data_IF_180341876045
#
_entry.id   IF_180341876045
#
_cell.length_a   1.000
_cell.length_b   1.000
_cell.length_c   1.000
_cell.angle_alpha   90.00
_cell.angle_beta   90.00
_cell.angle_gamma   90.00
#
_symmetry.space_group_name_H-M   'P 1'
#
loop_
_entity.id
_entity.type
_entity.pdbx_description
1 polymer ?
#
# COMPACT_ATOMS: atom_id res chain seq x y z
N UNK A 1 2.59 33.47 35.19
CA UNK A 1 2.06 32.42 35.89
C UNK A 1 1.48 31.38 35.14
N UNK A 2 2.07 30.71 35.79
CA UNK A 2 2.40 29.29 35.05
C UNK A 2 0.96 28.40 35.27
N UNK A 3 -0.19 28.50 34.40
CA UNK A 3 -1.18 27.46 34.54
C UNK A 3 -0.69 26.16 34.20
N UNK A 4 -1.42 25.30 35.66
CA UNK A 4 -1.02 23.81 35.72
C UNK A 4 -2.07 23.52 34.74
N UNK A 5 -1.80 22.54 33.79
CA UNK A 5 -2.78 21.89 32.62
C UNK A 5 -2.95 21.18 33.35
N UNK A 6 -2.22 20.03 33.63
CA UNK A 6 -2.71 18.97 34.50
C UNK A 6 -3.64 18.90 35.50
N UNK A 7 -3.60 19.70 35.74
CA UNK A 7 -4.76 19.98 37.17
C UNK A 7 -5.74 20.37 36.52
N UNK A 8 -6.29 21.15 35.95
CA UNK A 8 -7.49 21.67 35.17
C UNK A 8 -8.23 20.33 34.28
N UNK A 9 -7.14 19.80 33.75
CA UNK A 9 -7.69 18.37 32.78
C UNK A 9 -7.79 17.20 33.71
N UNK A 10 -7.65 17.32 34.94
CA UNK A 10 -8.05 16.47 36.05
C UNK A 10 -9.25 16.42 36.24
N UNK A 11 -9.61 17.77 37.05
CA UNK A 11 -10.86 18.46 37.50
C UNK A 11 -11.84 18.35 36.32
N UNK A 12 -11.29 18.72 34.97
CA UNK A 12 -12.27 18.81 33.67
C UNK A 12 -12.94 17.06 33.46
N UNK A 13 -12.23 15.99 33.59
CA UNK A 13 -12.11 14.78 33.08
C UNK A 13 -13.16 14.60 34.86
N UNK A 14 -13.32 15.07 35.65
CA UNK A 14 -14.20 14.80 36.85
C UNK A 14 -15.52 15.16 36.66
N UNK A 15 -15.80 16.27 35.71
CA UNK A 15 -17.18 17.05 35.36
C UNK A 15 -17.37 15.97 33.75
N UNK A 16 -16.26 15.26 33.23
CA UNK A 16 -16.72 15.24 31.72
C UNK A 16 -15.98 13.66 31.92
N UNK A 17 -16.89 12.65 32.08
CA UNK A 17 -16.13 11.25 31.87
C UNK A 17 -16.99 10.72 30.31
N UNK A 18 -16.10 9.66 29.96
CA UNK A 18 -16.10 9.38 28.75
C UNK A 18 -16.83 9.09 27.62
N UNK A 19 -18.38 9.48 28.19
CA UNK A 19 -19.76 9.47 27.56
C UNK A 19 -20.10 10.57 26.69
N UNK A 20 -18.75 10.78 25.64
CA UNK A 20 -18.61 11.87 24.84
C UNK A 20 -20.30 11.55 23.94
N UNK A 21 -20.58 12.94 23.44
CA UNK A 21 -21.57 13.13 22.94
C UNK A 21 -23.06 13.90 23.61
N UNK A 22 -23.59 12.62 24.35
CA UNK A 22 -24.76 12.66 25.17
C UNK A 22 -24.47 13.85 26.63
N UNK A 23 -23.86 13.77 27.05
CA UNK A 23 -23.14 14.69 28.17
C UNK A 23 -22.97 15.95 27.24
N UNK A 24 -22.06 16.27 26.83
CA UNK A 24 -21.96 17.55 25.69
C UNK A 24 -23.69 18.16 25.18
N UNK A 25 -24.20 17.44 24.93
CA UNK A 25 -25.55 18.04 24.40
C UNK A 25 -26.29 18.34 26.30
N UNK A 26 -26.11 18.15 26.85
CA UNK A 26 -26.98 17.52 28.02
C UNK A 26 -26.45 19.06 28.72
N UNK A 27 -25.26 19.44 28.41
CA UNK A 27 -24.39 20.70 29.13
C UNK A 27 -25.25 22.21 28.03
N UNK A 28 -25.01 21.82 26.60
CA UNK A 28 -25.17 22.91 25.88
C UNK A 28 -26.73 22.86 26.14
N UNK A 29 -27.20 22.26 26.19
CA UNK A 29 -28.81 22.59 26.71
C UNK A 29 -29.38 22.86 27.94
N UNK A 30 -28.56 22.69 29.16
CA UNK A 30 -28.46 23.14 30.33
C UNK A 30 -28.23 24.38 30.04
N UNK A 31 -27.08 24.84 28.57
CA UNK A 31 -26.66 26.37 29.35
C UNK A 31 -27.32 27.17 28.35
N UNK A 32 -27.83 26.41 27.59
CA UNK A 32 -29.00 27.63 26.62
C UNK A 32 -30.52 27.61 27.47
N UNK A 33 -30.36 26.67 27.75
CA UNK A 33 -31.96 26.89 29.04
C UNK A 33 -31.62 28.23 30.37
N UNK A 34 -30.31 28.20 30.53
CA UNK A 34 -29.77 29.07 31.70
C UNK A 34 -29.35 30.65 30.74
N UNK A 35 -29.30 30.30 29.56
CA UNK A 35 -29.16 31.69 29.02
C UNK A 35 -30.67 32.14 28.24
N UNK A 36 -31.72 31.68 28.02
CA UNK A 36 -33.06 31.84 27.68
C UNK A 36 -33.66 32.15 28.55
N UNK A 37 -33.42 32.06 30.15
CA UNK A 37 -33.81 32.51 31.13
C UNK A 37 -34.35 34.20 31.04
N UNK A 38 -33.54 34.94 30.61
CA UNK A 38 -34.18 36.20 30.66
C UNK A 38 -35.62 36.61 29.80
N UNK A 39 -35.85 35.44 28.94
CA UNK A 39 -36.97 35.70 28.29
C UNK A 39 -38.16 35.66 28.90
N UNK A 40 -38.14 34.16 29.53
CA UNK A 40 -39.31 33.29 29.81
C UNK A 40 -39.07 34.09 31.86
N UNK A 41 -38.20 34.14 32.54
CA UNK A 41 -38.23 34.64 33.66
C UNK A 41 -38.74 36.02 33.43
N UNK A 42 -38.36 36.78 32.64
CA UNK A 42 -39.50 37.93 32.62
C UNK A 42 -41.02 37.72 32.04
N UNK A 43 -41.47 37.21 31.61
CA UNK A 43 -43.14 37.09 31.49
C UNK A 43 -43.13 36.16 33.41
N UNK A 44 -42.24 35.05 33.67
CA UNK A 44 -42.51 34.56 34.83
C UNK A 44 -42.58 35.62 36.03
N UNK A 45 -42.05 36.77 36.31
CA UNK A 45 -41.74 37.41 37.18
C UNK A 45 -42.57 38.89 37.41
N UNK A 46 -43.13 38.91 36.23
CA UNK A 46 -44.10 40.08 35.56
C UNK A 46 -45.31 39.37 36.32
N UNK A 47 -46.38 38.15 36.44
CA UNK A 47 -47.07 37.89 36.68
C UNK A 47 -47.06 37.16 38.13
N UNK A 48 -45.40 36.99 38.71
CA UNK A 48 -45.26 36.65 40.19
C UNK A 48 -45.00 37.93 41.29
N UNK A 49 -44.39 39.14 40.39
CA UNK A 49 -44.53 40.53 41.16
C UNK A 49 -46.05 41.21 41.12
N UNK A 50 -46.74 40.86 40.48
CA UNK A 50 -48.53 41.21 40.57
C UNK A 50 -48.94 40.59 41.57
N UNK A 51 -48.70 38.97 41.75
CA UNK A 51 -49.63 38.45 42.75
C UNK A 51 -48.82 38.16 43.93
N UNK A 52 -47.39 37.67 43.94
CA UNK A 52 -46.92 37.38 45.48
C UNK A 52 -45.98 38.02 45.89
N UNK A 53 -45.46 39.21 45.06
CA UNK A 53 -44.18 39.59 45.90
C UNK A 53 -43.02 39.16 46.54
N UNK A 54 -42.37 37.37 45.45
CA UNK A 54 -41.14 36.93 45.64
C UNK A 54 -40.73 36.90 44.34
N UNK A 55 -39.00 36.84 44.63
CA UNK A 55 -38.01 37.26 43.48
C UNK A 55 -37.59 35.47 43.82
N UNK A 56 -37.26 34.86 42.62
CA UNK A 56 -36.62 33.42 42.53
C UNK A 56 -35.64 34.35 41.13
N UNK A 57 -34.54 33.68 41.41
CA UNK A 57 -33.36 33.76 40.93
C UNK A 57 -32.64 35.71 40.40
N UNK A 58 -30.66 35.06 40.49
CA UNK A 58 -30.40 36.76 40.93
C UNK A 58 -29.83 36.85 39.33
N UNK A 59 -29.05 37.87 39.26
CA UNK A 59 -28.33 38.59 38.41
C UNK A 59 -27.06 38.32 37.47
N UNK A 60 -26.99 36.93 37.64
CA UNK A 60 -25.89 36.60 36.78
C UNK A 60 -25.81 35.19 36.08
N UNK A 61 -27.19 34.81 35.88
CA UNK A 61 -27.61 33.38 35.55
C UNK A 61 -27.26 33.13 34.01
N UNK A 62 -27.52 34.09 33.14
CA UNK A 62 -27.42 34.10 31.79
C UNK A 62 -25.93 34.07 31.39
N UNK A 63 -25.10 34.99 32.49
CA UNK A 63 -23.41 34.86 31.82
C UNK A 63 -23.05 33.20 32.40
N UNK A 64 -23.24 32.30 33.59
CA UNK A 64 -22.84 31.08 33.63
C UNK A 64 -23.64 30.14 32.52
N UNK A 65 -24.32 30.13 31.75
CA UNK A 65 -25.24 29.76 30.93
C UNK A 65 -24.29 29.92 29.38
N UNK A 66 -23.82 31.02 29.64
CA UNK A 66 -22.73 31.24 28.48
C UNK A 66 -21.07 30.19 28.36
N UNK A 67 -20.87 30.33 29.72
CA UNK A 67 -20.16 30.02 30.09
C UNK A 67 -19.59 28.21 29.86
N UNK A 68 -21.17 27.22 30.00
CA UNK A 68 -21.37 26.79 29.76
C UNK A 68 -21.51 26.19 29.05
N UNK A 69 -21.92 26.60 27.90
CA UNK A 69 -21.98 26.55 26.61
C UNK A 69 -20.72 26.62 25.67
N UNK A 70 -20.09 27.38 26.34
CA UNK A 70 -18.70 27.75 26.02
C UNK A 70 -17.56 26.81 26.04
N UNK A 71 -17.76 26.33 27.36
CA UNK A 71 -17.30 25.21 28.14
C UNK A 71 -17.67 23.59 27.67
N UNK A 72 -18.53 23.47 26.52
CA UNK A 72 -19.40 22.15 26.05
C UNK A 72 -18.85 22.11 24.36
N UNK A 73 -18.58 23.63 24.03
CA UNK A 73 -17.95 23.66 22.66
C UNK A 73 -16.86 23.27 22.73
N UNK A 74 -15.45 23.64 23.51
CA UNK A 74 -14.32 24.04 23.44
C UNK A 74 -14.41 21.99 23.99
N UNK A 75 -14.76 22.09 24.66
CA UNK A 75 -15.02 19.94 24.88
C UNK A 75 -14.47 18.91 24.04
N UNK A 76 -16.12 19.80 23.00
CA UNK A 76 -16.41 18.85 21.86
C UNK A 76 -14.84 18.89 20.81
N UNK A 77 -14.56 19.98 20.99
CA UNK A 77 -13.51 20.59 19.99
C UNK A 77 -12.11 19.46 20.11
N UNK A 78 -11.99 20.07 21.21
CA UNK A 78 -11.22 19.00 21.98
C UNK A 78 -10.52 17.15 21.57
N UNK A 79 -12.26 16.68 21.90
CA UNK A 79 -12.59 15.64 21.55
C UNK A 79 -12.30 15.18 20.39
N UNK A 80 -13.13 16.05 19.29
CA UNK A 80 -12.72 15.34 17.85
C UNK A 80 -11.20 15.98 17.40
N UNK A 81 -10.21 16.61 17.89
CA UNK A 81 -8.99 17.19 17.91
C UNK A 81 -8.11 15.48 18.18
N UNK A 82 -8.23 14.67 19.36
CA UNK A 82 -8.36 13.93 19.86
C UNK A 82 -8.46 12.69 18.64
N UNK A 83 -9.87 12.26 18.56
CA UNK A 83 -10.34 11.40 17.69
C UNK A 83 -9.12 11.56 16.22
N UNK A 84 -9.56 12.57 15.65
CA UNK A 84 -8.61 12.71 14.51
C UNK A 84 -6.99 12.22 14.34
N UNK A 85 -6.46 12.63 15.20
CA UNK A 85 -5.18 12.89 15.50
C UNK A 85 -4.83 10.85 15.96
N UNK A 86 -5.43 10.11 16.12
CA UNK A 86 -5.66 8.98 16.67
C UNK A 86 -5.84 8.37 15.31
N UNK A 87 -6.91 8.30 14.64
CA UNK A 87 -6.88 7.85 13.47
C UNK A 87 -5.97 8.45 12.22
N UNK A 88 -5.55 9.03 12.11
CA UNK A 88 -4.54 9.68 11.31
C UNK A 88 -3.27 9.12 11.97
N UNK A 89 -2.44 9.29 13.18
CA UNK A 89 -1.55 8.35 13.53
C UNK A 89 -1.69 6.73 13.28
N UNK A 90 -3.13 6.23 13.45
CA UNK A 90 -3.19 4.59 13.03
C UNK A 90 -3.07 4.48 11.37
N UNK A 91 -3.45 5.32 10.83
CA UNK A 91 -3.27 5.36 9.26
C UNK A 91 -1.81 5.17 8.68
N UNK A 92 -0.86 6.58 9.77
CA UNK A 92 0.32 6.33 9.19
C UNK A 92 1.37 5.28 9.46
N UNK A 93 0.53 4.60 11.28
CA UNK A 93 1.20 3.53 11.35
C UNK A 93 1.33 2.06 10.22
N UNK A 94 0.15 1.85 10.10
CA UNK A 94 -0.52 0.72 9.23
C UNK A 94 0.14 1.03 7.71
N UNK A 95 0.11 2.52 7.47
CA UNK A 95 0.92 2.59 6.21
C UNK A 95 2.62 2.58 6.62
N UNK A 96 3.38 2.76 7.34
CA UNK A 96 4.50 2.52 7.40
C UNK A 96 4.84 0.99 7.61
N UNK A 97 3.95 0.21 8.23
CA UNK A 97 3.93 -1.43 8.49
C UNK A 97 3.77 -2.02 6.82
N UNK A 98 3.19 -1.78 5.95
CA UNK A 98 2.96 -2.00 4.53
C UNK A 98 4.42 -1.65 3.56
N UNK A 99 5.00 -0.34 4.01
CA UNK A 99 6.17 0.16 2.94
C UNK A 99 7.20 -1.04 3.74
N UNK A 100 7.02 -1.20 5.33
CA UNK A 100 8.41 -1.94 5.67
C UNK A 100 8.52 -3.56 4.89
N UNK A 101 7.43 -3.75 5.24
CA UNK A 101 6.75 -5.39 4.86
C UNK A 101 7.07 -5.42 3.29
N UNK A 102 6.64 -4.26 2.62
CA UNK A 102 7.11 -4.55 0.82
C UNK A 102 8.04 -4.21 0.58
N UNK A 103 8.91 -3.32 1.24
CA UNK A 103 10.28 -3.43 1.06
C UNK A 103 11.44 -4.47 1.76
N UNK A 104 11.30 -5.28 2.47
CA UNK A 104 11.55 -6.47 2.84
C UNK A 104 11.54 -7.40 1.75
N UNK A 105 9.90 -7.77 1.38
CA UNK A 105 9.57 -8.46 0.50
C UNK A 105 10.80 -8.43 -1.51
N UNK A 106 10.47 -7.06 -1.45
CA UNK A 106 11.19 -6.39 -3.04
C UNK A 106 12.63 -6.68 -2.54
N UNK A 107 13.88 -6.44 -1.36
CA UNK A 107 14.84 -6.92 -0.90
C UNK A 107 15.23 -8.79 -1.25
N UNK A 108 14.48 -9.13 -0.40
CA UNK A 108 14.53 -10.93 -1.09
C UNK A 108 14.23 -11.09 -2.49
N UNK A 109 13.27 -10.56 -3.35
CA UNK A 109 13.38 -10.71 -4.80
C UNK A 109 14.33 -10.10 -5.01
N UNK A 110 14.86 -9.02 -5.44
CA UNK A 110 16.23 -8.53 -6.04
C UNK A 110 17.56 -9.37 -6.05
N UNK A 111 17.26 -9.78 -4.07
CA UNK A 111 18.82 -10.97 -4.21
C UNK A 111 18.56 -12.35 -4.77
N UNK A 112 17.47 -12.54 -5.63
CA UNK A 112 17.40 -13.84 -6.54
C UNK A 112 17.54 -13.52 -7.47
N UNK A 113 17.29 -12.36 -7.96
CA UNK A 113 16.98 -11.47 -9.49
C UNK A 113 17.46 -10.39 -9.58
N UNK A 114 18.41 -9.78 -9.64
CA UNK A 114 19.02 -8.23 -10.04
C UNK A 114 19.43 -8.19 -11.16
N UNK A 115 18.96 -6.52 -11.43
CA UNK A 115 18.44 -6.36 -12.86
C UNK A 115 19.32 -6.24 -14.09
N UNK A 116 20.77 -6.07 -13.36
CA UNK A 116 22.04 -6.35 -14.22
C UNK A 116 22.23 -7.57 -14.62
N UNK A 117 21.69 -9.02 -13.44
CA UNK A 117 21.89 -10.17 -14.24
C UNK A 117 20.80 -10.12 -15.23
N UNK A 118 19.63 -10.25 -15.03
CA UNK A 118 18.51 -10.08 -15.69
C UNK A 118 18.70 -9.87 -17.53
N UNK A 119 19.19 -8.62 -17.72
CA UNK A 119 19.83 -7.92 -18.99
C UNK A 119 21.00 -8.46 -19.58
N UNK A 120 21.83 -9.39 -18.85
CA UNK A 120 23.39 -9.64 -19.59
C UNK A 120 22.91 -11.71 -19.75
N UNK A 121 21.77 -11.74 -19.06
CA UNK A 121 20.96 -12.79 -19.46
C UNK A 121 20.61 -12.96 -20.80
N UNK A 122 19.72 -11.93 -20.35
CA UNK A 122 18.65 -12.13 -21.97
C UNK A 122 19.44 -11.42 -23.13
N UNK A 123 20.32 -10.50 -22.62
CA UNK A 123 21.47 -10.27 -23.74
C UNK A 123 22.17 -11.33 -24.33
N UNK A 124 22.75 -12.14 -23.67
CA UNK A 124 23.66 -13.22 -23.62
C UNK A 124 22.52 -14.46 -24.58
N UNK A 125 21.40 -14.37 -24.32
CA UNK A 125 20.54 -15.39 -24.88
C UNK A 125 19.92 -15.22 -26.42
N UNK A 126 19.85 -13.71 -26.53
CA UNK A 126 19.46 -13.29 -27.46
C UNK A 126 20.35 -13.44 -28.76
N UNK A 127 21.74 -13.02 -28.26
CA UNK A 127 22.70 -13.51 -29.06
C UNK A 127 23.30 -14.97 -29.60
N UNK A 128 23.33 -15.60 -28.97
CA UNK A 128 23.84 -17.23 -28.84
C UNK A 128 22.62 -17.90 -29.16
N UNK A 129 21.11 -17.29 -28.89
CA UNK A 129 20.19 -18.63 -29.15
C UNK A 129 20.48 -19.71 -27.90
N UNK A 130 21.11 -19.62 -26.97
CA UNK A 130 21.91 -20.96 -25.85
C UNK A 130 22.06 -19.99 -24.79
N UNK A 131 22.00 -20.78 -23.43
CA UNK A 131 22.29 -20.86 -22.27
C UNK A 131 22.85 -22.04 -21.31
N UNK A 132 23.82 -21.69 -20.74
CA UNK A 132 23.74 -23.21 -19.60
C UNK A 132 22.59 -23.01 -18.75
N UNK A 133 22.61 -24.36 -18.17
CA UNK A 133 21.16 -24.13 -17.31
C UNK A 133 21.63 -23.47 -15.98
N UNK A 134 22.65 -23.67 -15.49
CA UNK A 134 22.70 -23.44 -14.43
C UNK A 134 22.31 -21.43 -14.48
N UNK A 135 22.48 -21.01 -15.94
CA UNK A 135 22.34 -19.54 -15.97
C UNK A 135 20.96 -19.13 -15.97
N UNK A 136 19.92 -20.08 -16.09
CA UNK A 136 18.78 -20.17 -16.27
C UNK A 136 17.96 -19.89 -14.84
N UNK A 137 18.33 -20.76 -13.79
CA UNK A 137 18.25 -20.67 -12.61
C UNK A 137 17.72 -19.55 -11.55
N UNK A 138 18.64 -18.53 -11.75
CA UNK A 138 17.65 -17.18 -10.64
C UNK A 138 16.68 -16.61 -10.92
N UNK A 139 16.64 -16.41 -12.83
CA UNK A 139 15.53 -16.63 -12.98
C UNK A 139 13.97 -17.24 -13.26
N UNK A 140 14.28 -18.23 -13.44
CA UNK A 140 13.13 -19.55 -12.78
C UNK A 140 13.05 -19.90 -11.41
N UNK A 141 14.05 -19.57 -10.51
CA UNK A 141 13.81 -19.31 -8.91
C UNK A 141 12.37 -17.86 -8.32
N UNK A 142 13.12 -16.97 -9.07
CA UNK A 142 12.09 -15.85 -9.34
C UNK A 142 11.40 -15.58 -9.79
N UNK A 143 10.92 -16.40 -10.84
CA UNK A 143 9.92 -16.89 -11.39
C UNK A 143 8.82 -17.57 -10.26
N UNK A 144 9.11 -18.73 -9.95
CA UNK A 144 8.52 -19.35 -9.03
C UNK A 144 8.41 -18.59 -7.53
N UNK A 145 9.08 -17.61 -6.96
CA UNK A 145 9.16 -16.86 -5.80
C UNK A 145 8.11 -16.24 -5.91
N UNK A 146 7.32 -15.27 -7.06
CA UNK A 146 6.45 -14.96 -7.44
C UNK A 146 5.05 -15.43 -7.35
N UNK A 147 5.17 -16.88 -7.81
CA UNK A 147 3.71 -16.97 -7.56
C UNK A 147 3.42 -17.69 -6.17
N UNK A 148 4.05 -17.55 -5.15
CA UNK A 148 4.01 -18.00 -3.82
C UNK A 148 2.82 -16.80 -2.98
N UNK A 149 2.19 -17.13 -2.31
CA UNK A 149 1.05 -16.26 -1.45
C UNK A 149 1.75 -15.29 -0.42
N UNK A 150 3.01 -15.81 -0.09
CA UNK A 150 3.66 -15.29 1.07
C UNK A 150 4.51 -13.69 0.49
N UNK A 151 4.33 -13.65 -1.47
CA UNK A 151 5.31 -12.89 -1.97
C UNK A 151 3.90 -11.72 -2.53
N UNK A 152 2.64 -11.74 -1.87
CA UNK A 152 1.78 -10.55 -2.53
C UNK A 152 2.26 -9.33 -1.78
N UNK A 153 2.64 -8.36 -2.20
CA UNK A 153 2.60 -7.11 -1.80
C UNK A 153 1.41 -6.40 -1.62
N UNK A 154 1.55 -5.47 -0.41
CA UNK A 154 0.74 -5.17 0.30
C UNK A 154 0.00 -3.36 -0.35
N UNK A 155 0.83 -2.71 -0.95
CA UNK A 155 0.72 -2.21 -1.81
C UNK A 155 0.31 -1.93 -3.13
N UNK A 156 -0.79 -1.64 -3.53
CA UNK A 156 -1.58 -1.88 -4.74
C UNK A 156 -0.95 -1.96 -6.06
N UNK A 157 -0.13 -0.71 -5.94
CA UNK A 157 0.13 -0.49 -7.51
C UNK A 157 1.57 -1.51 -7.60
N UNK A 158 2.13 -1.99 -6.79
CA UNK A 158 3.51 -2.89 -6.59
C UNK A 158 2.67 -4.48 -7.15
N UNK A 159 1.58 -4.46 -6.43
CA UNK A 159 0.87 -6.09 -6.30
C UNK A 159 0.06 -6.27 -7.73
N UNK A 160 0.02 -4.86 -8.33
CA UNK A 160 -0.74 -4.99 -9.69
C UNK A 160 0.33 -5.28 -10.61
N UNK A 161 1.13 -4.38 -10.90
CA UNK A 161 2.66 -4.97 -11.76
C UNK A 161 3.24 -6.10 -11.71
N UNK A 162 3.31 -6.46 -10.42
CA UNK A 162 3.62 -7.50 -10.47
C UNK A 162 2.53 -8.77 -10.90
N UNK A 163 1.14 -8.48 -10.34
CA UNK A 163 -0.08 -9.26 -10.83
C UNK A 163 0.32 -9.69 -12.74
N UNK A 164 0.62 -8.38 -13.11
CA UNK A 164 0.85 -8.49 -14.62
C UNK A 164 2.33 -9.53 -15.17
N UNK A 165 3.26 -8.97 -14.17
CA UNK A 165 4.10 -9.47 -14.95
C UNK A 165 4.35 -11.24 -14.90
N UNK A 166 3.08 -12.11 -13.54
CA UNK A 166 3.44 -13.52 -13.68
C UNK A 166 3.21 -14.35 -15.08
N UNK A 167 1.93 -13.93 -15.46
CA UNK A 167 1.25 -14.46 -16.48
C UNK A 167 2.65 -14.45 -18.10
N UNK A 168 3.47 -13.32 -18.09
CA UNK A 168 4.21 -12.96 -18.67
C UNK A 168 5.81 -14.22 -19.05
N UNK A 169 5.98 -14.11 -17.41
CA UNK A 169 7.06 -14.78 -16.87
C UNK A 169 6.55 -16.48 -16.82
N UNK A 170 5.47 -16.88 -16.95
CA UNK A 170 4.86 -18.19 -17.11
C UNK A 170 5.32 -18.59 -18.98
N UNK A 171 4.67 -17.79 -19.89
CA UNK A 171 5.02 -18.10 -21.22
C UNK A 171 6.19 -17.84 -21.49
N UNK A 172 7.33 -17.39 -20.84
CA UNK A 172 8.65 -17.31 -21.41
C UNK A 172 9.21 -18.28 -20.89
N UNK A 173 8.99 -19.35 -19.57
CA UNK A 173 9.48 -20.16 -19.08
C UNK A 173 8.92 -21.40 -19.69
N UNK A 174 8.09 -21.18 -20.39
CA UNK A 174 7.26 -22.44 -21.01
C UNK A 174 7.91 -22.91 -22.50
N UNK A 175 8.00 -21.38 -22.86
CA UNK A 175 8.86 -21.58 -24.00
C UNK A 175 10.31 -21.84 -24.19
N UNK A 176 11.05 -21.56 -22.69
CA UNK A 176 12.09 -22.15 -22.34
C UNK A 176 12.56 -23.80 -22.37
N UNK A 177 11.43 -24.19 -21.91
CA UNK A 177 11.35 -25.54 -21.00
C UNK A 177 10.63 -26.40 -23.35
N UNK A 178 9.85 -25.95 -24.01
CA UNK A 178 9.47 -26.82 -24.84
C UNK A 178 10.55 -25.82 -25.78
N UNK A 179 11.50 -25.06 -26.07
CA UNK A 179 12.11 -24.62 -27.55
C UNK A 179 13.57 -24.90 -27.09
N UNK A 180 14.00 -24.89 -25.83
CA UNK A 180 15.78 -25.15 -25.84
C UNK A 180 15.63 -26.83 -25.45
N UNK A 181 16.99 -27.40 -26.48
CA UNK A 181 17.34 -28.69 -26.18
C UNK A 181 18.57 -28.40 -25.77
N UNK A 182 18.89 -30.07 -25.18
CA UNK A 182 20.45 -29.56 -24.94
C UNK A 182 21.58 -30.47 -26.02
N UNK A 183 22.51 -29.48 -26.30
CA UNK A 183 23.58 -29.25 -27.52
C UNK A 183 24.54 -29.45 -27.30
N UNK A 184 25.86 -29.75 -27.97
CA UNK A 184 27.54 -29.96 -27.58
C UNK A 184 28.14 -30.28 -26.38
N UNK A 185 29.11 -30.19 -25.79
CA UNK A 185 29.53 -30.42 -24.65
C UNK A 185 28.95 -29.77 -23.07
N UNK A 186 28.58 -30.17 -22.57
CA UNK A 186 27.84 -29.67 -21.01
C UNK A 186 29.50 -29.74 -20.08
N UNK A 187 28.93 -28.98 -19.11
CA UNK A 187 29.86 -28.87 -17.56
C UNK A 187 29.50 -29.85 -16.75
N UNK A 188 29.89 -31.24 -16.62
CA UNK A 188 29.33 -31.51 -16.12
C UNK A 188 27.81 -32.18 -15.85
N UNK A 189 27.39 -31.62 -14.81
CA UNK A 189 25.92 -31.59 -14.69
C UNK A 189 24.99 -29.98 -15.58
N UNK A 190 26.33 -29.41 -15.76
CA UNK A 190 25.44 -28.17 -16.36
C UNK A 190 25.39 -28.33 -18.13
N UNK A 191 23.75 -28.23 -18.98
CA UNK A 191 23.73 -28.92 -19.93
C UNK A 191 23.86 -27.11 -20.44
N UNK A 192 24.26 -27.23 -21.42
CA UNK A 192 24.25 -26.35 -22.63
C UNK A 192 22.91 -26.19 -23.39
N UNK A 193 21.96 -25.49 -23.16
CA UNK A 193 20.67 -25.60 -23.77
C UNK A 193 20.88 -24.76 -25.15
N UNK A 194 20.46 -25.19 -26.73
CA UNK A 194 20.16 -24.33 -27.64
C UNK A 194 18.35 -24.33 -28.04
N UNK A 195 18.56 -22.99 -28.72
CA UNK A 195 17.02 -22.91 -29.50
C UNK A 195 17.25 -23.67 -30.92
N UNK A 196 16.46 -24.85 -30.86
CA UNK A 196 16.14 -25.89 -31.83
C UNK A 196 17.42 -26.49 -32.54
N UNK A 197 18.52 -26.47 -31.41
CA UNK A 197 19.68 -27.37 -32.68
C UNK A 197 19.53 -27.81 -33.58
N UNK A 198 18.56 -28.41 -33.77
CA UNK A 198 18.31 -29.42 -35.23
C UNK A 198 17.99 -28.80 -36.17
N UNK A 199 17.12 -27.48 -36.22
CA UNK A 199 16.64 -26.60 -37.05
C UNK A 199 17.72 -25.01 -37.35
N UNK A 200 18.79 -25.37 -36.72
CA UNK A 200 20.13 -24.30 -36.79
C UNK A 200 20.98 -24.54 -37.53
N UNK A 201 21.44 -24.06 -38.06
CA UNK A 201 22.48 -24.56 -39.22
C UNK A 201 24.05 -24.12 -38.86
N UNK A 202 24.20 -23.35 -37.83
CA UNK A 202 25.22 -23.27 -36.96
C UNK A 202 25.33 -23.96 -35.77
N UNK A 203 24.39 -25.01 -35.63
CA UNK A 203 24.74 -26.06 -34.78
C UNK A 203 24.14 -27.38 -35.50
N UNK A 204 23.48 -28.12 -34.97
CA UNK A 204 22.87 -29.66 -35.85
C UNK A 204 22.67 -29.51 -36.75
N UNK A 205 21.29 -28.14 -37.31
CA UNK A 205 20.68 -27.88 -38.92
C UNK A 205 21.43 -28.33 -39.77
N UNK A 206 21.23 -28.16 -41.20
CA UNK A 206 21.76 -28.20 -42.11
C UNK A 206 21.22 -26.40 -42.90
N UNK A 207 22.05 -26.07 -43.52
CA UNK A 207 21.71 -25.00 -44.73
C UNK A 207 20.93 -25.39 -46.31
N UNK A 208 20.77 -26.81 -46.38
CA UNK A 208 19.57 -27.37 -47.13
C UNK A 208 19.02 -27.54 -46.42
N UNK A 209 18.01 -27.76 -45.39
CA UNK A 209 17.10 -27.67 -44.58
C UNK A 209 15.88 -26.10 -44.69
N UNK A 210 15.85 -25.70 -45.81
CA UNK A 210 14.56 -24.69 -45.66
C UNK A 210 13.43 -24.96 -45.15
N UNK A 211 12.58 -25.64 -44.68
CA UNK A 211 11.57 -25.58 -43.48
C UNK A 211 12.62 -25.79 -42.24
N UNK A 212 12.93 -26.00 -42.15
CA UNK A 212 13.61 -26.18 -40.56
C UNK A 212 14.28 -24.91 -40.23
N UNK A 213 14.80 -24.49 -41.44
CA UNK A 213 15.20 -22.66 -41.34
C UNK A 213 14.17 -21.83 -40.73
N UNK A 214 13.06 -21.61 -42.07
CA UNK A 214 11.65 -21.09 -41.34
C UNK A 214 11.39 -21.71 -40.31
N UNK A 215 11.35 -22.54 -39.80
CA UNK A 215 10.95 -23.02 -37.92
C UNK A 215 11.50 -22.13 -36.80
N UNK A 216 13.30 -22.29 -36.64
CA UNK A 216 13.52 -21.77 -36.33
C UNK A 216 13.41 -20.36 -36.63
N UNK A 217 13.57 -19.64 -37.40
CA UNK A 217 13.07 -18.24 -37.55
C UNK A 217 12.06 -17.67 -36.96
N UNK A 218 11.03 -18.24 -37.10
CA UNK A 218 10.00 -18.11 -36.16
C UNK A 218 10.46 -18.34 -34.63
N UNK A 219 10.94 -19.66 -34.64
CA UNK A 219 11.13 -19.38 -32.95
C UNK A 219 12.07 -18.35 -32.22
N UNK A 220 13.02 -18.22 -33.16
CA UNK A 220 13.92 -17.29 -32.97
C UNK A 220 13.04 -15.42 -32.52
N UNK A 221 11.91 -15.34 -33.31
CA UNK A 221 11.19 -13.96 -33.89
C UNK A 221 10.58 -14.36 -32.15
N UNK A 222 9.83 -15.30 -31.73
CA UNK A 222 9.03 -15.92 -30.55
C UNK A 222 10.07 -15.56 -29.60
N UNK A 223 10.90 -15.91 -29.74
CA UNK A 223 11.82 -15.75 -28.41
C UNK A 223 12.30 -14.01 -28.09
N UNK A 224 12.54 -13.51 -29.52
CA UNK A 224 12.51 -12.07 -28.96
C UNK A 224 11.17 -10.78 -28.56
N UNK A 225 10.27 -11.30 -29.00
CA UNK A 225 9.27 -10.79 -28.94
C UNK A 225 8.93 -11.39 -27.29
N UNK A 226 8.95 -12.25 -26.70
CA UNK A 226 8.24 -13.03 -25.32
C UNK A 226 9.63 -12.16 -24.54
N UNK A 227 11.15 -12.64 -24.65
CA UNK A 227 12.13 -11.70 -24.20
C UNK A 227 11.85 -9.90 -23.49
N UNK A 228 11.30 -9.31 -24.85
CA UNK A 228 11.08 -7.96 -25.05
C UNK A 228 9.58 -7.40 -24.47
N UNK A 229 8.62 -8.68 -24.17
CA UNK A 229 7.45 -8.70 -23.06
C UNK A 229 7.89 -8.42 -21.92
N UNK A 230 8.71 -9.74 -21.42
CA UNK A 230 9.05 -9.72 -20.28
C UNK A 230 10.23 -8.52 -19.72
N UNK A 231 11.33 -7.92 -20.37
CA UNK A 231 11.68 -6.54 -20.24
C UNK A 231 10.78 -5.63 -20.14
N UNK A 232 9.77 -5.38 -20.50
CA UNK A 232 9.12 -3.88 -20.12
C UNK A 232 7.92 -4.48 -19.41
N UNK A 233 6.98 -5.56 -19.01
CA UNK A 233 6.56 -5.57 -18.19
C UNK A 233 7.56 -5.95 -16.37
N UNK A 234 8.66 -6.52 -16.41
CA UNK A 234 9.41 -6.21 -15.60
C UNK A 234 9.59 -4.75 -15.45
N UNK A 235 10.07 -4.13 -15.90
CA UNK A 235 10.59 -2.59 -16.17
C UNK A 235 9.18 -1.67 -15.29
N UNK A 236 7.99 -2.43 -15.50
CA UNK A 236 7.07 -1.87 -14.97
C UNK A 236 6.39 -1.69 -13.71
N UNK A 237 6.80 -2.94 -13.27
CA UNK A 237 7.06 -3.81 -11.81
C UNK A 237 8.52 -2.78 -10.83
N UNK A 238 9.24 -2.89 -11.72
CA UNK A 238 10.15 -2.35 -11.23
C UNK A 238 10.15 -0.57 -10.96
N UNK A 239 9.45 0.17 -11.39
CA UNK A 239 8.88 1.16 -11.65
C UNK A 239 7.87 1.59 -10.39
N UNK A 240 7.18 0.69 -10.44
CA UNK A 240 6.48 0.71 -9.46
C UNK A 240 6.70 0.26 -7.69
N UNK A 241 7.67 -0.40 -8.05
CA UNK A 241 8.60 -0.25 -6.54
C UNK A 241 9.32 0.82 -6.62
N UNK A 242 9.70 1.53 -7.12
CA UNK A 242 10.94 2.88 -7.24
C UNK A 242 10.01 3.91 -6.56
N UNK A 243 8.87 3.81 -7.34
CA UNK A 243 7.90 4.86 -6.87
C UNK A 243 7.28 4.73 -5.75
N UNK A 244 6.80 3.53 -5.50
CA UNK A 244 6.25 3.42 -3.82
C UNK A 244 6.84 3.70 -2.44
N UNK A 245 8.27 2.54 -2.97
CA UNK A 245 9.30 2.39 -2.16
C UNK A 245 10.77 3.64 -1.53
N UNK A 246 10.62 4.41 -2.93
CA UNK A 246 11.06 5.48 -3.06
C UNK A 246 13.32 4.47 -3.44
N UNK A 247 12.83 3.46 -3.65
CA UNK A 247 14.08 2.70 -3.70
C UNK A 247 14.63 2.63 -5.70
#
# INVERSE_FOLDING_TARGET
>A
MNINWEKIEKVFRLFFPEFSNKVTWCVVVAGIGLTSTSFVQSIINAVLETQFNIKILGQYDSLVGIVLIAFGLIHNILLQREKTKIEVNGKSEVNKQAIEHDKTLFEHLNSILDDEYLMDFFEGVEVNHAYFYSKVKPLTDFMYEIEKVKTEFVLDSIASSLNQLKPVTRQLNEFFVCNFDPYGPGRGDDLWLCLHPHWNCDRAGSWSDFEGSKKYDAAMKGLFQLIDNYKESYKDYRLAVKKELCI
#
